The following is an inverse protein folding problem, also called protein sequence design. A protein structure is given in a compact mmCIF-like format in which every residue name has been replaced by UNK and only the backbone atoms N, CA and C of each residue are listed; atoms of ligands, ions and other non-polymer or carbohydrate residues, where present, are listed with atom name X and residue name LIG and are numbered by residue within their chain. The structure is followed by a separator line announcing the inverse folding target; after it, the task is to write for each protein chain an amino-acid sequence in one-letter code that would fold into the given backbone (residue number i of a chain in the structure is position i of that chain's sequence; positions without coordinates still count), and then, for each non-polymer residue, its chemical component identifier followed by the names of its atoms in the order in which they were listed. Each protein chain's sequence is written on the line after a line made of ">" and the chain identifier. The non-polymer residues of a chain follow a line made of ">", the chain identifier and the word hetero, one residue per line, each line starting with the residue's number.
data_IF_390295713539
#
_entry.id   IF_390295713539
#
_cell.length_a   1.000
_cell.length_b   1.000
_cell.length_c   1.000
_cell.angle_alpha   90.00
_cell.angle_beta   90.00
_cell.angle_gamma   90.00
#
_symmetry.space_group_name_H-M   'P 1'
#
loop_
_entity.id
_entity.type
_entity.pdbx_description
1 polymer ?
#
# COMPACT_ATOMS: atom_id res chain seq x y z
N UNK A 1 9.33 -8.79 -20.09
CA UNK A 1 8.99 -7.60 -18.82
C UNK A 1 8.24 -6.61 -19.25
N UNK A 2 6.84 -7.19 -18.31
CA UNK A 2 5.64 -5.98 -18.71
C UNK A 2 5.88 -4.99 -17.70
N UNK A 3 6.27 -3.76 -18.28
CA UNK A 3 6.37 -2.47 -16.93
C UNK A 3 4.97 -2.44 -16.28
N UNK A 4 4.86 -2.49 -15.31
CA UNK A 4 2.97 -2.11 -14.89
C UNK A 4 3.10 -0.59 -15.31
N UNK A 5 3.01 -0.05 -15.96
CA UNK A 5 2.31 0.91 -16.14
C UNK A 5 1.21 1.63 -14.88
N UNK A 6 1.85 1.89 -14.13
CA UNK A 6 1.04 2.45 -12.67
C UNK A 6 0.09 3.37 -13.46
N UNK A 7 -1.31 3.25 -13.38
CA UNK A 7 -2.42 3.60 -13.38
C UNK A 7 -2.84 4.11 -12.40
N UNK A 8 -2.50 5.53 -11.92
CA UNK A 8 -2.82 6.21 -11.06
C UNK A 8 -4.54 6.49 -10.26
N UNK A 9 -4.81 5.70 -9.79
CA UNK A 9 -6.27 6.10 -9.37
C UNK A 9 -6.42 5.93 -7.54
N UNK A 10 -7.52 6.20 -7.15
CA UNK A 10 -8.14 6.18 -5.93
C UNK A 10 -8.59 4.87 -5.80
N UNK A 11 -8.05 4.29 -4.42
CA UNK A 11 -9.27 3.33 -4.16
C UNK A 11 -9.93 3.49 -3.14
N UNK A 12 -11.37 3.84 -2.80
CA UNK A 12 -11.93 4.14 -1.98
C UNK A 12 -13.15 3.29 -1.90
N UNK A 13 -13.94 2.95 -0.72
CA UNK A 13 -14.59 2.08 -0.49
C UNK A 13 -14.60 0.71 -1.43
N UNK A 14 -13.78 0.01 -1.93
CA UNK A 14 -13.39 -0.94 -2.68
C UNK A 14 -13.45 -0.56 -4.28
N UNK A 15 -13.67 0.84 -4.51
CA UNK A 15 -13.73 0.81 -5.64
C UNK A 15 -12.71 1.94 -6.51
N UNK A 16 -11.94 1.31 -7.86
CA UNK A 16 -11.14 2.66 -8.57
C UNK A 16 -11.86 3.19 -9.03
N UNK A 17 -11.33 4.88 -9.13
CA UNK A 17 -11.59 6.01 -9.59
C UNK A 17 -10.65 7.11 -9.88
N UNK A 18 -10.19 7.36 -11.38
CA UNK A 18 -9.47 8.38 -12.16
C UNK A 18 -10.17 9.78 -11.82
N UNK A 19 -11.28 9.81 -11.49
CA UNK A 19 -11.22 11.26 -11.29
C UNK A 19 -10.66 12.11 -10.29
N UNK A 20 -10.23 13.55 -10.89
CA UNK A 20 -9.59 13.96 -10.75
C UNK A 20 -9.96 15.62 -10.25
N UNK A 21 -10.79 15.86 -9.18
CA UNK A 21 -11.27 16.61 -8.92
C UNK A 21 -10.66 17.76 -8.34
N UNK A 22 -9.23 17.70 -7.76
CA UNK A 22 -7.87 18.41 -7.76
C UNK A 22 -6.87 18.51 -8.37
N UNK A 23 -6.93 17.80 -9.52
CA UNK A 23 -5.95 18.01 -10.99
C UNK A 23 -5.54 16.77 -10.89
N UNK A 24 -4.63 17.09 -11.97
CA UNK A 24 -3.50 15.63 -11.88
C UNK A 24 -1.62 16.02 -11.50
N UNK A 25 -1.04 14.73 -10.91
CA UNK A 25 -0.24 14.84 -10.09
C UNK A 25 0.92 14.21 -11.48
N UNK A 26 1.89 14.49 -11.29
CA UNK A 26 3.19 13.13 -12.10
C UNK A 26 4.12 12.84 -10.70
N UNK A 27 4.53 11.61 -11.42
CA UNK A 27 5.34 11.52 -10.54
C UNK A 27 7.25 11.13 -11.46
N UNK A 28 7.68 12.07 -10.98
CA UNK A 28 9.08 12.00 -11.65
C UNK A 28 10.16 11.53 -11.34
N UNK A 29 10.69 11.15 -12.70
CA UNK A 29 11.87 9.96 -12.68
C UNK A 29 12.98 10.74 -12.31
N UNK A 30 13.57 10.95 -11.19
CA UNK A 30 14.61 12.12 -10.43
C UNK A 30 16.19 11.75 -11.23
N UNK A 31 16.14 10.68 -11.91
CA UNK A 31 17.66 9.91 -12.86
C UNK A 31 17.55 10.39 -14.39
N UNK A 32 15.97 10.20 -14.64
CA UNK A 32 15.59 11.08 -15.83
C UNK A 32 14.21 11.73 -16.23
N UNK A 33 14.47 13.40 -16.04
CA UNK A 33 13.18 13.84 -15.52
C UNK A 33 12.36 13.86 -16.80
N UNK A 34 13.20 13.84 -18.42
CA UNK A 34 12.10 14.10 -19.37
C UNK A 34 11.36 12.65 -19.75
N UNK A 35 11.84 11.63 -18.88
CA UNK A 35 10.72 10.23 -18.61
C UNK A 35 10.05 9.83 -17.22
N UNK A 36 9.01 10.64 -17.33
CA UNK A 36 7.50 10.81 -15.78
C UNK A 36 7.27 9.24 -15.72
N UNK A 37 7.53 8.64 -14.81
CA UNK A 37 6.73 7.20 -14.32
C UNK A 37 5.51 7.28 -14.66
N UNK A 38 4.50 7.98 -14.00
CA UNK A 38 3.31 8.39 -14.59
C UNK A 38 2.69 9.87 -14.07
N UNK A 39 0.97 9.14 -14.42
CA UNK A 39 -0.05 10.43 -13.54
C UNK A 39 -0.56 9.76 -12.99
N UNK A 40 -1.00 10.88 -11.70
CA UNK A 40 -2.22 10.32 -10.63
C UNK A 40 -3.28 11.37 -10.42
N UNK A 41 -4.15 10.88 -10.50
CA UNK A 41 -5.41 11.81 -9.94
C UNK A 41 -5.36 12.77 -9.01
N UNK A 42 -5.36 13.78 -8.91
CA UNK A 42 -5.16 14.41 -7.18
C UNK A 42 -6.81 14.58 -6.78
N UNK A 43 -6.95 14.16 -5.31
CA UNK A 43 -8.55 14.43 -4.36
C UNK A 43 -8.18 15.87 -4.31
N UNK A 44 -9.75 16.08 -3.78
CA UNK A 44 -10.12 16.92 -3.11
C UNK A 44 -10.57 16.90 -1.91
N UNK A 45 -11.00 18.20 -1.06
CA UNK A 45 -11.13 18.10 0.66
C UNK A 45 -12.48 16.66 0.50
N UNK A 46 -13.70 16.77 -0.83
CA UNK A 46 -14.51 16.04 -0.74
C UNK A 46 -14.07 14.44 -1.11
N UNK A 47 -12.96 14.40 -1.96
CA UNK A 47 -12.58 13.06 -2.00
C UNK A 47 -11.90 12.00 -0.83
N UNK A 48 -11.03 13.33 -0.02
CA UNK A 48 -10.46 12.80 1.23
C UNK A 48 -11.67 12.22 2.99
N UNK A 49 -12.81 13.14 2.67
CA UNK A 49 -14.14 12.85 3.00
C UNK A 49 -14.66 11.71 2.97
N UNK A 50 -14.93 11.34 1.69
CA UNK A 50 -15.39 10.01 1.36
C UNK A 50 -14.81 8.72 1.57
N UNK A 51 -13.43 9.10 1.16
CA UNK A 51 -12.38 7.96 1.87
C UNK A 51 -12.14 7.61 3.57
N UNK A 52 -12.39 8.57 4.25
CA UNK A 52 -12.53 8.17 5.63
C UNK A 52 -14.09 8.02 5.72
N UNK A 53 -14.92 8.53 5.45
CA UNK A 53 -16.85 7.39 5.29
C UNK A 53 -16.26 6.26 5.27
N UNK A 54 -16.01 6.00 3.91
CA UNK A 54 -15.93 4.41 3.42
C UNK A 54 -14.68 3.37 4.78
N UNK A 55 -13.75 4.26 5.26
CA UNK A 55 -13.08 3.48 6.49
C UNK A 55 -13.56 3.58 7.63
N UNK A 56 -14.53 4.42 8.05
CA UNK A 56 -15.30 4.16 9.34
C UNK A 56 -16.55 2.92 8.97
N UNK A 57 -17.16 3.33 7.87
CA UNK A 57 -18.19 2.29 7.40
C UNK A 57 -17.21 0.67 7.39
N UNK A 58 -16.66 0.49 6.86
CA UNK A 58 -15.86 -0.43 7.07
C UNK A 58 -15.12 -1.34 8.34
N UNK A 59 -14.31 -0.17 9.37
CA UNK A 59 -14.25 -0.58 10.28
C UNK A 59 -14.55 -1.21 11.54
N UNK A 60 -16.22 -1.55 11.76
CA UNK A 60 -16.95 -3.01 12.40
C UNK A 60 -16.61 -3.75 11.69
N UNK A 61 -16.42 -4.31 10.27
CA UNK A 61 -16.72 -5.48 9.90
C UNK A 61 -15.36 -5.98 9.83
N UNK A 62 -14.30 -5.28 9.68
CA UNK A 62 -12.80 -4.97 9.74
C UNK A 62 -12.10 -5.52 11.03
N UNK A 63 -12.96 -5.22 12.24
CA UNK A 63 -12.57 -5.60 13.65
C UNK A 63 -12.93 -6.77 14.22
N UNK A 64 -14.76 -7.31 14.02
CA UNK A 64 -15.11 -8.25 14.23
C UNK A 64 -15.04 -9.46 13.46
N UNK A 65 -14.36 -9.33 12.54
CA UNK A 65 -13.59 -10.18 11.46
C UNK A 65 -12.40 -10.71 12.24
N UNK A 66 -11.96 -10.93 13.53
CA UNK A 66 -11.02 -11.34 14.22
C UNK A 66 -9.48 -11.44 13.72
N UNK A 67 -9.19 -11.74 14.61
CA UNK A 67 -7.17 -11.78 14.45
C UNK A 67 -6.74 -12.62 13.30
N UNK A 68 -7.37 -14.04 13.19
CA UNK A 68 -7.15 -14.62 12.50
C UNK A 68 -7.45 -14.36 10.97
N UNK A 69 -8.20 -13.54 10.77
CA UNK A 69 -9.07 -13.40 9.55
C UNK A 69 -8.32 -12.35 9.00
N UNK A 70 -7.83 -11.16 9.76
CA UNK A 70 -6.79 -10.27 9.51
C UNK A 70 -5.46 -10.70 9.56
N UNK A 71 -4.63 -11.63 10.28
CA UNK A 71 -3.78 -12.53 10.00
C UNK A 71 -3.74 -12.93 8.31
N UNK A 72 -4.66 -13.74 7.98
CA UNK A 72 -4.82 -13.94 6.39
C UNK A 72 -4.93 -12.93 5.51
N UNK A 73 -5.22 -11.63 5.39
CA UNK A 73 -5.15 -10.65 4.61
C UNK A 73 -3.73 -10.30 4.56
N UNK A 74 -2.75 -10.41 5.94
CA UNK A 74 -1.20 -9.83 5.79
C UNK A 74 -1.00 -10.82 4.87
N UNK A 75 -0.56 -11.89 5.29
CA UNK A 75 -0.21 -13.54 4.51
C UNK A 75 -0.69 -13.21 3.09
N UNK A 76 -1.56 -12.93 2.49
CA UNK A 76 -1.86 -12.17 0.93
C UNK A 76 -1.38 -11.68 0.61
N UNK A 77 -1.36 -10.61 1.23
CA UNK A 77 0.02 -9.44 1.02
C UNK A 77 1.13 -9.84 0.55
N UNK A 78 1.91 -10.15 1.69
CA UNK A 78 2.99 -10.91 1.76
C UNK A 78 3.47 -11.70 0.23
N UNK A 79 2.65 -12.32 0.26
CA UNK A 79 2.54 -13.23 -1.18
C UNK A 79 2.58 -12.27 -2.51
N UNK A 80 1.67 -11.64 -2.69
CA UNK A 80 1.95 -10.68 -3.68
C UNK A 80 3.24 -9.73 -3.65
N UNK A 81 3.64 -9.46 -2.39
CA UNK A 81 4.81 -8.72 -2.89
C UNK A 81 5.85 -9.42 -3.52
N UNK A 82 5.88 -10.64 -2.73
CA UNK A 82 7.10 -11.87 -3.14
C UNK A 82 6.89 -12.19 -4.52
N UNK A 83 5.36 -12.11 -5.42
CA UNK A 83 5.55 -12.24 -6.92
C UNK A 83 5.85 -10.89 -7.79
N UNK A 84 5.59 -9.86 -7.13
CA UNK A 84 5.95 -8.44 -7.53
C UNK A 84 7.50 -8.13 -7.43
N UNK A 85 7.97 -8.77 -6.29
CA UNK A 85 9.33 -7.81 -6.00
C UNK A 85 10.80 -7.22 -7.26
N UNK A 86 10.56 -7.78 -8.45
CA UNK A 86 10.84 -7.04 -9.38
C UNK A 86 10.31 -5.96 -9.98
N UNK A 87 8.72 -6.26 -10.17
CA UNK A 87 8.23 -4.85 -10.40
C UNK A 87 7.96 -3.62 -9.57
N UNK A 88 7.87 -4.30 -8.24
CA UNK A 88 7.66 -3.05 -7.45
C UNK A 88 9.33 -2.53 -7.30
N UNK A 89 10.39 -3.27 -7.07
CA UNK A 89 11.69 -2.91 -7.01
C UNK A 89 11.73 -1.67 -8.21
N UNK A 90 11.47 -2.27 -9.19
CA UNK A 90 11.97 -0.94 -10.89
C UNK A 90 10.90 -0.24 -10.70
N UNK A 91 9.68 0.13 -9.77
CA UNK A 91 9.51 1.09 -9.81
C UNK A 91 9.66 1.70 -8.92
N UNK A 92 10.06 1.23 -7.70
CA UNK A 92 10.85 2.29 -6.41
C UNK A 92 11.81 2.91 -6.47
N UNK A 93 13.10 2.26 -7.87
CA UNK A 93 13.89 2.83 -8.42
C UNK A 93 13.96 3.65 -9.12
N UNK A 94 12.61 3.77 -10.41
CA UNK A 94 12.44 4.64 -11.36
C UNK A 94 11.69 6.46 -10.19
N UNK A 95 11.00 5.75 -9.40
CA UNK A 95 10.25 7.23 -8.72
C UNK A 95 11.38 7.65 -7.41
N UNK A 96 11.98 7.29 -6.89
CA UNK A 96 12.87 7.48 -5.75
C UNK A 96 14.05 7.87 -5.95
N UNK A 97 14.70 6.98 -7.09
CA UNK A 97 16.30 7.33 -7.78
C UNK A 97 17.60 6.65 -6.89
N UNK A 98 16.75 5.79 -6.32
CA UNK A 98 17.55 4.82 -5.53
C UNK A 98 18.17 3.47 -6.40
N UNK A 99 19.34 2.68 -6.01
CA UNK A 99 19.49 1.33 -6.74
C UNK A 99 18.51 0.60 -7.15
N UNK A 100 18.36 -0.03 -7.79
CA UNK A 100 17.65 -1.49 -8.50
C UNK A 100 17.99 -2.56 -6.61
N UNK A 101 19.15 -2.06 -6.73
CA UNK A 101 19.13 -3.81 -5.36
C UNK A 101 18.93 -3.16 -3.88
N UNK A 102 18.81 -1.74 -4.09
CA UNK A 102 18.17 -1.34 -2.81
C UNK A 102 16.65 -1.44 -2.59
N UNK A 103 16.13 -1.15 -3.74
CA UNK A 103 15.05 -0.72 -3.99
C UNK A 103 14.39 -2.43 -4.14
N UNK A 104 14.90 -3.59 -4.72
CA UNK A 104 14.46 -5.04 -4.02
C UNK A 104 14.53 -5.21 -2.71
N UNK A 105 15.74 -5.00 -2.49
CA UNK A 105 15.83 -5.60 -0.36
C UNK A 105 14.82 -4.37 0.00
N UNK A 106 14.00 -3.61 -0.04
CA UNK A 106 12.92 -3.05 0.42
C UNK A 106 11.55 -3.68 -0.17
N UNK A 107 11.21 -4.21 -0.88
CA UNK A 107 10.52 -4.92 -1.50
C UNK A 107 10.17 -5.99 -0.64
N UNK A 108 11.56 -7.05 -0.54
CA UNK A 108 11.77 -8.18 0.24
C UNK A 108 11.23 -7.65 1.66
N UNK A 109 11.75 -7.06 2.15
CA UNK A 109 11.62 -6.22 3.31
C UNK A 109 9.94 -6.19 3.95
N UNK A 110 8.86 -5.48 3.05
CA UNK A 110 7.14 -5.18 3.07
C UNK A 110 6.84 -6.58 3.23
N UNK A 111 7.31 -8.14 2.48
CA UNK A 111 7.02 -9.28 2.50
C UNK A 111 7.09 -9.15 4.19
N UNK A 112 8.25 -9.31 4.06
CA UNK A 112 8.67 -10.14 5.62
C UNK A 112 7.76 -9.26 6.92
N UNK A 113 8.04 -8.05 6.57
CA UNK A 113 6.98 -6.99 7.92
C UNK A 113 5.48 -7.44 7.56
N UNK A 114 4.94 -7.51 6.31
CA UNK A 114 3.63 -8.24 6.16
C UNK A 114 3.56 -9.81 7.29
N UNK A 115 4.34 -10.12 6.76
CA UNK A 115 3.82 -11.80 7.93
C UNK A 115 4.70 -11.61 9.06
N UNK A 116 5.46 -10.84 9.73
CA UNK A 116 5.51 -10.37 11.21
C UNK A 116 4.96 -10.20 11.91
N UNK A 117 3.75 -9.24 11.24
CA UNK A 117 2.83 -8.57 11.51
C UNK A 117 1.26 -9.69 11.88
N UNK A 118 1.49 -10.38 10.70
CA UNK A 118 0.21 -11.77 10.81
C UNK A 118 0.19 -12.61 12.09
N UNK A 119 1.97 -12.79 12.30
CA UNK A 119 2.47 -13.63 13.25
C UNK A 119 1.81 -12.86 14.76
N UNK A 120 2.17 -12.05 14.67
CA UNK A 120 1.62 -10.62 15.74
C UNK A 120 0.20 -10.99 15.96
N UNK A 121 -0.84 -10.67 15.06
CA UNK A 121 -2.10 -10.80 15.27
C UNK A 121 -2.49 -12.61 15.32
N UNK A 122 -2.07 -13.84 15.57
CA UNK A 122 -2.13 -15.14 16.02
C UNK A 122 -1.60 -15.14 17.58
N UNK A 123 -0.60 -13.72 18.23
CA UNK A 123 -0.52 -14.22 19.47
C UNK A 123 -0.88 -12.87 20.30
N UNK A 124 -1.67 -13.54 21.83
CA UNK A 124 -2.15 -12.63 22.76
C UNK A 124 -0.98 -11.64 23.12
N UNK A 125 -1.14 -10.55 22.64
CA UNK A 125 -0.34 -9.06 22.54
C UNK A 125 -1.15 -8.24 24.21
N UNK A 126 -1.42 -8.59 24.71
CA UNK A 126 -1.89 -7.85 25.66
C UNK A 126 -1.58 -8.15 27.26
N UNK A 127 -0.58 -7.08 27.09
CA UNK A 127 0.35 -7.18 28.98
C UNK A 127 -0.83 -6.45 29.58
N UNK A 128 -1.18 -7.17 30.51
CA UNK A 128 -2.06 -6.25 31.97
C UNK A 128 -1.27 -5.79 32.64
N UNK A 129 -1.25 -5.03 32.81
CA UNK A 129 -0.04 -3.48 34.01
C UNK A 129 -1.18 -4.05 35.46
N UNK A 130 -0.44 -4.62 36.48
CA UNK A 130 -1.66 -4.46 37.75
C UNK A 130 -1.02 -2.99 38.11
N UNK A 131 -2.02 -2.03 38.51
CA UNK A 131 -2.03 -0.56 39.21
C UNK A 131 -1.77 -1.17 40.60
N UNK A 132 -1.05 -0.80 40.83
CA UNK A 132 -0.66 -0.60 42.74
C UNK A 132 -1.21 0.53 43.44
#
# INVERSE_FOLDING_TARGET
>A
MSLITPIGAHLIGGDWSTDAPGGTGISDNPARPDEPVGEYPLGDATTAGDAVTAAVNAQTTWRDAGFGSRARVMEQAAVLFDERTDDLALLCTMEEGKTLAESRGEAVLSAETFRYQAGLAKTSTERIFPSN
#
